data_IF_960872379628
#
_entry.id   IF_960872379628
#
_cell.length_a   1.000
_cell.length_b   1.000
_cell.length_c   1.000
_cell.angle_alpha   90.00
_cell.angle_beta   90.00
_cell.angle_gamma   90.00
#
_symmetry.space_group_name_H-M   'P 1'
#
loop_
_entity.id
_entity.type
_entity.pdbx_description
1 polymer ?
#
# COMPACT_ATOMS: atom_id res chain seq x y z
N UNK A 1 6.28 -1.96 32.18
CA UNK A 1 6.19 -3.84 31.66
C UNK A 1 6.91 -3.56 29.89
N UNK A 2 7.71 -3.36 29.35
CA UNK A 2 8.07 -3.86 27.66
C UNK A 2 7.62 -4.98 27.25
N UNK A 3 6.51 -5.07 26.55
CA UNK A 3 6.35 -6.06 25.98
C UNK A 3 7.46 -6.29 25.05
N UNK A 4 8.11 -8.09 25.45
CA UNK A 4 9.02 -8.37 24.49
C UNK A 4 8.30 -9.13 22.96
N UNK A 5 9.13 -8.08 21.88
CA UNK A 5 8.25 -8.48 20.72
C UNK A 5 7.92 -10.14 20.42
N UNK A 6 6.87 -10.47 20.36
CA UNK A 6 7.46 -12.28 20.09
C UNK A 6 8.29 -13.12 18.82
N UNK A 7 8.93 -13.87 18.66
CA UNK A 7 9.53 -14.32 18.09
C UNK A 7 8.95 -14.35 16.68
N UNK A 8 7.83 -13.82 16.12
CA UNK A 8 6.92 -14.13 14.84
C UNK A 8 7.58 -12.81 14.39
N UNK A 9 7.24 -11.67 15.61
CA UNK A 9 7.22 -9.96 14.95
C UNK A 9 8.90 -9.85 14.73
N UNK A 10 9.96 -10.91 15.38
CA UNK A 10 11.04 -10.49 14.26
C UNK A 10 11.77 -10.32 13.40
N UNK A 11 11.79 -9.16 12.68
CA UNK A 11 12.24 -9.30 10.98
C UNK A 11 11.14 -8.58 10.04
N UNK A 12 9.80 -8.35 11.31
CA UNK A 12 8.27 -7.78 10.05
C UNK A 12 8.50 -6.29 9.96
N UNK A 13 8.31 -5.82 8.18
CA UNK A 13 8.28 -4.64 7.79
C UNK A 13 6.83 -4.21 8.19
N UNK A 14 6.35 -3.32 8.31
CA UNK A 14 5.66 -2.38 8.50
C UNK A 14 5.51 -1.45 7.32
N UNK A 15 4.29 -1.31 6.52
CA UNK A 15 3.98 -0.96 5.12
C UNK A 15 2.61 0.00 5.40
N UNK A 16 2.38 0.74 5.04
CA UNK A 16 1.40 1.62 4.75
C UNK A 16 1.18 2.68 3.43
N UNK A 17 -0.20 2.26 2.94
CA UNK A 17 -0.40 2.85 1.67
C UNK A 17 -2.00 3.35 1.65
N UNK A 18 -2.04 4.29 0.87
CA UNK A 18 -2.99 4.80 0.26
C UNK A 18 -2.62 5.35 -1.24
N UNK A 19 -3.95 5.44 -1.73
CA UNK A 19 -3.94 5.77 -3.00
C UNK A 19 -5.14 6.77 -3.34
N UNK A 20 -4.63 7.91 -4.31
CA UNK A 20 -5.77 9.05 -4.63
C UNK A 20 -5.79 8.95 -6.09
N UNK A 21 -7.19 9.20 -6.33
CA UNK A 21 -7.23 9.91 -8.08
C UNK A 21 -8.20 11.36 -7.86
N UNK A 22 -8.07 12.06 -8.68
CA UNK A 22 -8.45 13.17 -9.02
C UNK A 22 -9.09 13.45 -10.65
N UNK A 23 -9.36 14.39 -11.13
CA UNK A 23 -9.36 15.25 -12.56
C UNK A 23 -7.99 15.49 -12.90
N UNK A 24 -7.24 15.64 -12.40
CA UNK A 24 -5.43 15.77 -12.80
C UNK A 24 -4.61 14.84 -12.87
N UNK A 25 -5.41 13.68 -12.19
CA UNK A 25 -4.30 12.43 -12.42
C UNK A 25 -4.44 11.60 -11.43
N UNK A 26 -3.63 10.66 -11.28
CA UNK A 26 -4.13 9.93 -9.84
C UNK A 26 -2.36 9.09 -9.07
N UNK A 27 -2.10 8.87 -7.93
CA UNK A 27 -0.89 8.72 -7.19
C UNK A 27 -1.08 7.82 -6.03
N UNK A 28 -0.01 7.73 -5.24
CA UNK A 28 0.12 6.75 -4.28
C UNK A 28 0.74 7.68 -3.30
N UNK A 29 0.56 7.57 -2.07
CA UNK A 29 1.39 7.70 -0.72
C UNK A 29 1.84 6.65 -0.41
N UNK A 30 3.04 6.06 0.25
CA UNK A 30 3.88 4.84 0.52
C UNK A 30 4.55 5.29 1.59
N UNK A 31 4.65 4.48 2.98
CA UNK A 31 5.24 4.31 3.96
C UNK A 31 5.45 2.76 4.20
N UNK A 32 7.52 2.43 3.96
CA UNK A 32 7.84 1.46 4.70
C UNK A 32 8.86 2.15 5.80
N UNK A 33 8.46 0.96 6.86
CA UNK A 33 9.41 1.05 8.32
C UNK A 33 9.72 -0.35 8.26
N UNK A 34 11.82 -0.30 8.64
CA UNK A 34 11.94 -1.35 8.49
C UNK A 34 11.57 -1.83 10.54
N UNK A 35 12.30 -3.21 10.21
CA UNK A 35 12.14 -3.98 12.09
C UNK A 35 13.18 -3.03 13.06
N UNK A 36 14.48 -2.28 12.37
CA UNK A 36 14.98 -1.29 12.90
C UNK A 36 14.85 -0.24 12.88
N UNK A 37 13.41 0.31 12.22
CA UNK A 37 12.91 1.73 12.98
C UNK A 37 13.35 2.65 11.74
N UNK A 38 13.99 2.47 10.73
CA UNK A 38 14.82 3.65 9.65
C UNK A 38 12.74 3.78 9.10
N UNK A 39 12.36 4.43 8.17
CA UNK A 39 11.46 4.56 7.51
C UNK A 39 11.60 5.30 6.04
N UNK A 40 11.18 4.96 4.78
CA UNK A 40 11.25 5.40 4.08
C UNK A 40 9.80 5.35 3.34
N UNK A 41 9.59 6.85 3.05
CA UNK A 41 8.07 7.77 2.55
C UNK A 41 8.65 8.64 1.16
N UNK A 42 7.58 7.70 0.26
CA UNK A 42 7.54 8.09 -1.07
C UNK A 42 6.01 8.95 -1.34
N UNK A 43 5.87 9.92 -2.57
CA UNK A 43 4.98 10.23 -3.16
C UNK A 43 4.97 9.72 -4.74
N UNK A 44 4.14 8.95 -5.23
CA UNK A 44 4.60 8.08 -6.56
C UNK A 44 2.80 8.81 -7.29
N UNK A 45 3.73 9.80 -8.21
CA UNK A 45 2.42 10.32 -9.72
C UNK A 45 2.21 8.65 -10.81
N UNK A 46 1.28 8.65 -10.85
CA UNK A 46 0.61 7.67 -11.58
C UNK A 46 0.44 8.27 -13.03
N UNK A 47 1.17 7.45 -14.06
CA UNK A 47 0.80 8.23 -15.46
C UNK A 47 -0.55 7.46 -16.48
N UNK A 48 -1.14 7.27 -15.65
CA UNK A 48 -2.54 6.65 -15.64
C UNK A 48 -3.33 7.12 -14.93
N UNK A 49 -4.89 7.52 -15.58
CA UNK A 49 -5.29 7.96 -14.92
C UNK A 49 -6.42 6.33 -14.49
N UNK A 50 -6.60 6.77 -13.02
CA UNK A 50 -7.38 5.33 -12.24
C UNK A 50 -8.56 6.10 -11.28
N UNK A 51 -9.37 5.37 -11.10
CA UNK A 51 -10.22 5.38 -10.13
C UNK A 51 -9.70 5.51 -8.95
N UNK A 52 -10.86 5.98 -7.27
CA UNK A 52 -10.02 6.01 -6.15
C UNK A 52 -9.74 4.19 -6.08
N UNK A 53 -10.35 3.28 -6.16
CA UNK A 53 -10.42 2.19 -5.77
C UNK A 53 -9.14 1.13 -6.80
N UNK A 54 -9.08 1.85 -8.21
CA UNK A 54 -7.62 1.59 -8.72
C UNK A 54 -6.46 1.91 -8.10
N UNK A 55 -6.38 3.22 -7.89
CA UNK A 55 -5.48 3.97 -7.03
C UNK A 55 -4.87 3.38 -5.75
N UNK A 56 -5.95 2.94 -5.19
CA UNK A 56 -5.76 2.32 -3.83
C UNK A 56 -5.16 0.66 -3.82
N UNK A 57 -5.40 0.35 -5.29
CA UNK A 57 -5.02 -1.02 -5.60
C UNK A 57 -3.38 -1.23 -5.97
N UNK A 58 -3.26 -0.23 -6.79
CA UNK A 58 -1.76 0.38 -7.30
C UNK A 58 -0.65 0.75 -6.07
N UNK A 59 -1.73 1.34 -5.26
CA UNK A 59 -0.43 2.09 -4.12
C UNK A 59 0.20 0.67 -3.37
N UNK A 60 -1.19 -0.24 -2.89
CA UNK A 60 -0.58 -1.56 -2.55
C UNK A 60 0.21 -2.38 -3.51
N UNK A 61 -0.06 -2.30 -4.80
CA UNK A 61 0.99 -3.36 -5.58
C UNK A 61 2.46 -2.71 -5.49
N UNK A 62 2.43 -1.36 -5.81
CA UNK A 62 4.20 -1.01 -5.94
C UNK A 62 4.69 -0.63 -4.83
N UNK A 63 3.92 -0.42 -3.74
CA UNK A 63 4.70 -0.88 -1.90
C UNK A 63 5.21 -2.44 -2.45
N UNK A 64 4.27 -3.19 -2.61
CA UNK A 64 4.83 -5.14 -1.92
C UNK A 64 5.80 -5.05 -3.46
N UNK A 65 6.03 -4.16 -4.67
CA UNK A 65 6.75 -4.60 -5.40
C UNK A 65 7.83 -3.85 -5.20
N UNK A 66 8.05 -2.69 -4.04
CA UNK A 66 9.14 -2.30 -3.90
C UNK A 66 10.14 -2.98 -2.34
N UNK A 67 9.26 -3.51 -1.99
CA UNK A 67 9.55 -4.80 -0.72
C UNK A 67 9.76 -5.74 -1.58
N UNK A 68 9.60 -6.45 -1.77
CA UNK A 68 10.11 -7.67 -3.03
C UNK A 68 11.36 -7.27 -3.27
N UNK A 69 11.79 -5.78 -3.91
CA UNK A 69 12.92 -5.26 -4.89
C UNK A 69 13.91 -5.38 -3.52
N UNK A 70 13.16 -4.84 -2.51
CA UNK A 70 14.22 -4.86 -1.23
C UNK A 70 14.82 -6.51 -0.35
N UNK A 71 13.97 -7.47 -1.02
CA UNK A 71 14.39 -8.39 -0.23
C UNK A 71 13.64 -8.89 1.06
N UNK A 72 12.55 -8.12 1.07
CA UNK A 72 11.45 -8.61 2.28
C UNK A 72 10.69 -9.42 2.55
N UNK A 73 11.32 -10.46 3.74
CA UNK A 73 10.42 -11.74 3.92
C UNK A 73 9.19 -11.82 4.79
N UNK A 74 8.70 -10.90 5.39
CA UNK A 74 7.77 -10.60 6.38
C UNK A 74 6.92 -9.21 6.51
N UNK A 75 5.75 -9.11 5.77
CA UNK A 75 5.15 -7.63 5.80
C UNK A 75 3.84 -7.88 6.26
N UNK A 76 3.48 -6.36 7.19
CA UNK A 76 2.54 -6.27 7.78
C UNK A 76 1.90 -4.78 7.31
N UNK A 77 1.13 -4.84 5.74
CA UNK A 77 0.67 -3.65 4.97
C UNK A 77 -0.42 -2.96 5.29
N UNK A 78 -0.55 -1.95 5.59
CA UNK A 78 -1.89 -1.12 6.44
C UNK A 78 -2.35 -0.28 5.09
N UNK A 79 -3.95 0.03 5.29
CA UNK A 79 -4.42 0.41 4.02
C UNK A 79 -5.99 0.92 5.41
N UNK A 80 -6.43 1.69 4.98
CA UNK A 80 -7.54 2.53 4.77
C UNK A 80 -8.35 2.37 3.88
N UNK A 81 -8.45 1.89 3.12
CA UNK A 81 -9.61 1.04 2.11
C UNK A 81 -10.12 -0.05 2.43
N UNK A 82 -11.52 0.04 2.19
CA UNK A 82 -12.64 -1.48 3.33
C UNK A 82 -12.10 -2.53 2.01
N UNK A 83 -12.24 -1.93 0.56
CA UNK A 83 -12.50 -2.65 -0.49
C UNK A 83 -11.33 -3.11 -0.77
N UNK A 84 -9.99 -3.17 -0.92
CA UNK A 84 -8.66 -3.47 -0.90
C UNK A 84 -8.93 -4.34 0.05
N UNK A 85 -8.51 -4.24 1.21
CA UNK A 85 -8.35 -4.88 2.64
C UNK A 85 -9.14 -6.36 2.44
N UNK A 86 -10.69 -5.96 2.51
CA UNK A 86 -11.58 -7.29 2.11
C UNK A 86 -11.25 -8.07 1.02
N UNK A 87 -10.97 -7.31 0.07
CA UNK A 87 -10.87 -8.74 -1.07
C UNK A 87 -9.14 -8.70 -0.71
N UNK A 88 -8.30 -8.11 -0.24
CA UNK A 88 -7.16 -8.96 0.11
C UNK A 88 -6.66 -10.22 0.96
N UNK A 89 -7.54 -10.15 1.76
CA UNK A 89 -8.21 -11.19 2.66
C UNK A 89 -9.10 -12.01 2.96
N UNK A 90 -9.94 -12.04 1.54
CA UNK A 90 -10.84 -13.03 1.20
C UNK A 90 -12.14 -12.81 1.29
N UNK A 91 -12.47 -11.90 2.41
CA UNK A 91 -13.75 -11.68 2.99
C UNK A 91 -14.66 -10.77 2.44
N UNK A 92 -14.29 -10.24 0.75
CA UNK A 92 -15.00 -9.84 -0.37
C UNK A 92 -14.60 -11.04 -1.30
N UNK A 93 -16.00 -10.88 -2.71
CA UNK A 93 -15.89 -11.46 -3.69
C UNK A 93 -16.23 -10.18 -4.67
N UNK A 94 -14.80 -10.34 -5.55
CA UNK A 94 -14.23 -9.20 -7.04
C UNK A 94 -15.67 -9.66 -7.77
N UNK A 95 -16.01 -8.38 -8.05
CA UNK A 95 -17.19 -8.75 -9.41
C UNK A 95 -16.82 -8.00 -10.22
N UNK A 96 -15.72 -7.18 -10.45
CA UNK A 96 -15.70 -6.62 -11.97
C UNK A 96 -14.17 -7.35 -12.34
N UNK A 97 -14.05 -7.11 -13.71
CA UNK A 97 -12.68 -7.90 -14.49
C UNK A 97 -11.55 -6.96 -13.95
N UNK A 98 -11.64 -6.01 -13.66
CA UNK A 98 -10.27 -5.07 -13.15
C UNK A 98 -10.08 -5.45 -11.58
N UNK A 99 -11.30 -5.99 -11.01
CA UNK A 99 -10.73 -6.06 -9.97
C UNK A 99 -10.44 -7.27 -9.25
N UNK A 100 -10.93 -8.38 -10.43
CA UNK A 100 -10.61 -10.00 -10.71
C UNK A 100 -8.93 -9.89 -10.90
N UNK A 101 -8.45 -8.69 -11.84
CA UNK A 101 -6.88 -8.97 -12.19
C UNK A 101 -6.18 -8.26 -10.63
N UNK A 102 -6.41 -7.17 -10.43
CA UNK A 102 -5.71 -7.03 -9.49
C UNK A 102 -5.81 -8.01 -8.30
N UNK A 103 -6.90 -8.80 -7.67
CA UNK A 103 -7.11 -9.38 -6.77
C UNK A 103 -5.95 -10.97 -7.37
N UNK A 104 -5.99 -11.44 -8.62
CA UNK A 104 -5.22 -12.29 -9.32
C UNK A 104 -3.47 -11.72 -8.98
N UNK A 105 -3.15 -10.77 -9.22
CA UNK A 105 -2.05 -10.19 -9.01
C UNK A 105 -1.34 -10.03 -7.97
N UNK A 106 -2.18 -9.41 -6.71
CA UNK A 106 -1.82 -9.75 -5.56
C UNK A 106 -1.46 -10.67 -4.86
N UNK A 107 -2.32 -11.63 -5.47
CA UNK A 107 -2.17 -13.38 -4.83
C UNK A 107 -1.07 -14.03 -5.52
N UNK A 108 0.01 -13.78 -6.93
CA UNK A 108 0.79 -14.06 -6.97
C UNK A 108 1.89 -13.61 -6.95
N UNK A 109 1.81 -12.32 -5.92
CA UNK A 109 3.01 -12.00 -5.28
C UNK A 109 2.81 -12.68 -3.86
N UNK A 110 1.94 -12.44 -3.32
CA UNK A 110 1.69 -13.33 -2.02
C UNK A 110 3.10 -14.26 -1.87
N UNK A 111 3.46 -15.17 -3.08
CA UNK A 111 3.80 -15.91 -2.87
C UNK A 111 5.96 -15.32 -2.35
N UNK A 112 5.99 -14.35 -2.87
CA UNK A 112 7.16 -13.66 -2.63
C UNK A 112 7.41 -13.51 -1.71
N UNK A 113 6.91 -13.65 -0.43
CA UNK A 113 7.08 -13.10 0.98
C UNK A 113 6.83 -14.89 1.56
N UNK A 114 7.61 -14.71 2.45
CA UNK A 114 7.64 -15.73 3.95
C UNK A 114 6.31 -15.06 4.89
N UNK A 115 5.69 -14.24 4.83
CA UNK A 115 4.33 -13.81 5.78
C UNK A 115 4.10 -12.42 5.27
N UNK A 116 2.94 -12.22 4.87
CA UNK A 116 2.19 -11.39 3.88
C UNK A 116 0.54 -11.14 4.69
N UNK A 117 0.51 -9.83 5.50
CA UNK A 117 -0.30 -9.32 6.01
C UNK A 117 -1.17 -8.29 5.52
N UNK A 118 -2.02 -7.65 5.46
CA UNK A 118 -2.98 -6.77 5.16
C UNK A 118 -4.05 -6.66 6.27
N UNK A 119 -3.48 -5.61 6.57
CA UNK A 119 -4.56 -4.88 8.35
C UNK A 119 -5.40 -3.77 7.52
N UNK A 120 -6.84 -3.45 8.20
CA UNK A 120 -7.61 -2.72 8.13
C UNK A 120 -6.97 -1.20 9.33
N UNK A 121 -6.67 0.08 9.11
CA UNK A 121 -6.59 1.08 9.84
C UNK A 121 -8.10 1.54 9.84
N UNK A 122 -7.69 2.71 10.73
CA UNK A 122 -8.62 4.27 10.66
C UNK A 122 -7.93 5.04 9.88
N UNK A 123 -8.93 5.71 9.50
CA UNK A 123 -7.81 6.70 7.98
C UNK A 123 -7.52 8.10 9.05
N UNK A 124 -7.74 8.49 9.84
CA UNK A 124 -6.83 9.32 11.14
C UNK A 124 -5.46 8.73 11.28
N UNK A 125 -5.44 7.13 11.36
CA UNK A 125 -3.69 6.81 11.73
C UNK A 125 -3.15 6.37 10.09
N UNK A 126 -4.08 6.31 8.98
CA UNK A 126 -2.98 6.50 7.42
C UNK A 126 -2.66 7.87 7.17
N UNK A 127 -3.12 9.02 7.87
CA UNK A 127 -2.83 10.34 7.54
C UNK A 127 -2.01 10.77 7.23
N UNK A 128 -0.74 10.39 7.86
CA UNK A 128 0.49 10.70 6.72
C UNK A 128 0.75 10.20 5.31
N UNK A 129 0.09 8.91 5.17
CA UNK A 129 0.19 8.21 3.44
C UNK A 129 -0.78 9.16 2.39
N UNK A 130 -2.01 9.43 2.90
CA UNK A 130 -3.34 10.04 2.60
C UNK A 130 -2.46 11.65 2.16
N UNK A 131 -1.54 12.37 3.18
CA UNK A 131 -0.78 13.53 2.82
C UNK A 131 -0.11 13.24 1.17
N UNK A 132 0.55 12.34 1.32
CA UNK A 132 1.87 12.02 0.36
C UNK A 132 0.83 11.69 -1.12
N UNK A 133 -0.32 10.20 -1.00
CA UNK A 133 -0.67 10.54 -1.96
C UNK A 133 -1.11 11.47 -2.86
N UNK A 134 -1.95 12.58 -1.65
CA UNK A 134 -2.42 13.96 -2.57
C UNK A 134 -1.30 14.34 -3.15
N UNK A 135 -0.15 14.76 -2.63
CA UNK A 135 0.98 15.41 -2.99
C UNK A 135 1.31 14.95 -4.28
N UNK A 136 1.66 13.60 -4.12
CA UNK A 136 1.45 13.18 -5.85
C UNK A 136 1.02 13.47 -6.81
N UNK A 137 -0.58 14.14 -6.55
CA UNK A 137 -1.26 14.48 -7.73
C UNK A 137 -1.56 16.36 -7.79
N UNK A 138 0.08 16.69 -6.70
CA UNK A 138 0.10 18.00 -7.04
C UNK A 138 1.20 18.41 -8.11
N UNK A 139 0.90 19.28 -8.70
CA UNK A 139 1.36 19.83 -9.96
C UNK A 139 2.23 20.14 -9.60
N UNK A 140 3.65 19.44 -10.30
CA UNK A 140 4.60 20.16 -10.55
C UNK A 140 4.55 22.07 -11.03
N UNK A 141 4.58 22.63 -10.46
CA UNK A 141 4.76 24.18 -10.64
C UNK A 141 6.43 24.07 -11.95
N UNK A 142 5.59 23.98 -12.97
CA UNK A 142 6.36 23.92 -14.18
C UNK A 142 6.22 25.50 -14.27
N UNK A 143 7.98 26.23 -13.77
CA UNK A 143 8.64 27.58 -13.94
C UNK A 143 8.57 27.48 -15.52
N UNK A 144 8.19 27.59 -16.61
CA UNK A 144 8.29 27.85 -17.94
C UNK A 144 8.76 29.38 -18.13
#
# INVERSE_FOLDING_TARGET
MEENPSESEKGTWKLSVDGSSCITGSGAGLVLTSPDGWTLEYALRFKFKATNNEAEWEALIAELTIAKHLEVQKIEASSDSQLVVGLANGEYAAREDIMLKYLSYFQSMKSAFKSLKVLKVPRAENARVDQLSKLAMAEELEKS
#
